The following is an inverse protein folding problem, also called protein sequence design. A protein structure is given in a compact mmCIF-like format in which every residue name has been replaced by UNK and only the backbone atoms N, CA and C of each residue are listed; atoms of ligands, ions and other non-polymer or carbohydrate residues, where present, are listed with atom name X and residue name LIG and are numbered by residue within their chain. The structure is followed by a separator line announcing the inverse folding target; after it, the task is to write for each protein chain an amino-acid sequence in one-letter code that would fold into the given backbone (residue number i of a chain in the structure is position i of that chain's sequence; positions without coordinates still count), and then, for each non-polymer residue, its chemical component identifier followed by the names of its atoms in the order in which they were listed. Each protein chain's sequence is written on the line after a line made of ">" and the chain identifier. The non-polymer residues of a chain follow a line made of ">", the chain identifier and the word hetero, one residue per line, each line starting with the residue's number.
data_IF_174583672458
#
_entry.id   IF_174583672458
#
_cell.length_a   1.000
_cell.length_b   1.000
_cell.length_c   1.000
_cell.angle_alpha   90.00
_cell.angle_beta   90.00
_cell.angle_gamma   90.00
#
_symmetry.space_group_name_H-M   'P 1'
#
loop_
_entity.id
_entity.type
_entity.pdbx_description
1 polymer ?
#
# COMPACT_ATOMS: atom_id res chain seq x y z
N UNK A 1 12.69 6.07 -25.84
CA UNK A 1 13.35 6.93 -24.91
C UNK A 1 14.74 7.08 -25.05
N UNK A 2 15.40 8.57 -25.47
CA UNK A 2 16.93 8.29 -26.15
C UNK A 2 18.34 8.55 -24.92
N UNK A 3 17.57 9.33 -24.56
CA UNK A 3 18.25 10.31 -23.21
C UNK A 3 19.26 11.66 -23.97
N UNK A 4 18.96 11.56 -25.81
CA UNK A 4 19.90 12.51 -26.16
C UNK A 4 19.62 13.92 -25.88
N UNK A 5 20.28 15.12 -25.29
CA UNK A 5 19.57 15.71 -25.48
C UNK A 5 19.98 16.87 -26.42
N UNK A 6 20.83 16.51 -27.53
CA UNK A 6 20.66 17.06 -28.42
C UNK A 6 19.75 16.55 -30.07
N UNK A 7 19.07 15.76 -29.67
CA UNK A 7 17.57 15.40 -30.40
C UNK A 7 16.94 16.78 -29.92
N UNK A 8 16.53 17.58 -31.32
CA UNK A 8 15.49 18.66 -31.47
C UNK A 8 14.27 18.10 -31.91
N UNK A 9 14.26 16.94 -31.96
CA UNK A 9 12.42 16.47 -32.99
C UNK A 9 11.55 16.79 -31.24
N UNK A 10 10.81 17.46 -32.20
CA UNK A 10 9.70 18.44 -31.10
C UNK A 10 8.40 17.14 -30.79
N UNK A 11 8.51 16.00 -31.29
CA UNK A 11 7.96 14.63 -31.17
C UNK A 11 8.72 13.90 -30.47
N UNK A 12 10.16 13.63 -30.08
CA UNK A 12 11.53 13.31 -29.96
C UNK A 12 11.43 12.65 -28.10
N UNK A 13 11.30 11.81 -28.11
CA UNK A 13 12.39 10.99 -27.07
C UNK A 13 13.14 11.65 -25.55
N UNK A 14 13.31 12.65 -25.86
CA UNK A 14 14.52 13.99 -25.30
C UNK A 14 13.51 14.58 -24.62
N UNK A 15 12.61 15.06 -24.56
CA UNK A 15 11.85 15.68 -23.52
C UNK A 15 10.04 15.35 -23.16
N UNK A 16 9.79 15.99 -22.19
CA UNK A 16 8.40 15.47 -21.53
C UNK A 16 7.30 16.63 -22.15
N UNK A 17 6.23 16.06 -21.81
CA UNK A 17 4.69 16.97 -22.21
C UNK A 17 5.05 18.60 -21.79
N UNK A 18 5.99 18.71 -20.92
CA UNK A 18 6.34 20.00 -20.10
C UNK A 18 7.47 21.05 -20.94
N UNK A 19 8.13 19.90 -21.84
CA UNK A 19 9.23 20.66 -22.56
C UNK A 19 10.44 20.73 -21.81
N UNK A 20 10.43 19.63 -20.46
CA UNK A 20 11.51 19.61 -19.70
C UNK A 20 12.64 18.20 -20.38
N UNK A 21 13.85 18.38 -20.30
CA UNK A 21 14.65 17.07 -20.72
C UNK A 21 14.39 16.02 -19.92
N UNK A 22 13.98 14.82 -20.27
CA UNK A 22 13.65 13.46 -19.58
C UNK A 22 15.12 12.94 -18.91
N UNK A 23 15.78 12.72 -18.20
CA UNK A 23 16.67 12.15 -17.49
C UNK A 23 16.38 10.64 -16.60
N UNK A 24 17.31 9.83 -15.98
CA UNK A 24 17.34 8.58 -15.58
C UNK A 24 16.55 8.72 -14.38
N UNK A 25 16.57 9.98 -13.82
CA UNK A 25 15.55 10.05 -12.30
C UNK A 25 14.27 10.45 -12.67
N UNK A 26 13.97 11.24 -13.71
CA UNK A 26 12.52 11.17 -14.29
C UNK A 26 11.57 10.48 -15.51
N UNK A 27 12.49 9.66 -15.91
CA UNK A 27 11.84 8.84 -17.15
C UNK A 27 10.95 7.50 -16.29
N UNK A 28 11.21 7.31 -15.34
CA UNK A 28 10.67 6.03 -14.94
C UNK A 28 9.80 5.98 -13.83
N UNK A 29 8.57 5.55 -14.03
CA UNK A 29 8.11 5.34 -12.89
C UNK A 29 7.86 4.80 -12.07
N UNK A 30 9.23 5.15 -10.53
CA UNK A 30 9.30 4.29 -9.61
C UNK A 30 7.83 3.89 -8.61
N UNK A 31 7.54 3.02 -8.95
CA UNK A 31 6.39 2.13 -8.41
C UNK A 31 6.65 1.70 -6.82
N UNK A 32 7.62 1.61 -6.53
CA UNK A 32 8.02 1.06 -5.21
C UNK A 32 7.24 0.01 -4.60
N UNK A 33 6.97 -0.74 -5.26
CA UNK A 33 5.98 -2.22 -5.20
C UNK A 33 6.69 -2.62 -4.39
N UNK A 34 6.41 -3.20 -2.52
CA UNK A 34 6.85 -4.34 -1.70
C UNK A 34 6.79 -5.46 -2.22
N UNK A 35 7.58 -6.49 -2.11
CA UNK A 35 8.19 -7.38 -2.99
C UNK A 35 6.66 -8.52 -2.16
N UNK A 36 6.28 -9.21 -2.94
CA UNK A 36 5.46 -10.54 -2.67
C UNK A 36 5.66 -11.40 -1.70
N UNK A 37 6.75 -11.63 -1.58
CA UNK A 37 7.71 -12.99 -0.94
C UNK A 37 8.01 -12.33 0.53
N UNK A 38 7.20 -12.73 1.43
CA UNK A 38 7.21 -12.39 3.16
C UNK A 38 5.95 -11.69 3.31
N UNK A 39 5.06 -11.33 2.00
CA UNK A 39 4.08 -10.03 2.41
C UNK A 39 2.75 -10.32 2.88
N UNK A 40 3.06 -11.57 3.72
CA UNK A 40 2.05 -12.34 4.98
C UNK A 40 2.02 -12.32 6.13
N UNK A 41 3.44 -11.97 6.52
CA UNK A 41 3.88 -11.35 7.62
C UNK A 41 4.21 -9.73 7.51
N UNK A 42 4.16 -8.94 6.93
CA UNK A 42 3.87 -7.66 6.29
C UNK A 42 2.50 -7.34 7.01
N UNK A 43 1.25 -8.28 6.66
CA UNK A 43 -0.08 -8.03 6.45
C UNK A 43 -0.32 -8.18 8.25
N UNK A 44 0.00 -9.11 8.69
CA UNK A 44 0.44 -9.61 9.58
C UNK A 44 0.36 -8.55 10.99
N UNK A 45 1.49 -7.93 10.58
CA UNK A 45 2.62 -6.91 11.36
C UNK A 45 1.69 -5.84 11.81
N UNK A 46 0.98 -5.10 10.15
CA UNK A 46 0.24 -3.86 10.10
C UNK A 46 -1.43 -4.35 10.26
N UNK A 47 -1.55 -5.63 10.71
CA UNK A 47 -2.60 -5.92 11.74
C UNK A 47 -3.09 -5.96 12.86
N UNK A 48 -1.82 -6.60 13.91
CA UNK A 48 -1.42 -5.97 14.79
C UNK A 48 -1.28 -4.97 15.56
N UNK A 49 -0.39 -3.77 14.85
CA UNK A 49 -0.47 -2.33 14.73
C UNK A 49 -1.61 -1.71 15.03
N UNK A 50 -2.53 -2.11 13.67
CA UNK A 50 -3.74 -1.45 13.54
C UNK A 50 -4.51 -1.42 14.91
N UNK A 51 -4.66 -2.80 15.36
CA UNK A 51 -5.17 -2.93 16.71
C UNK A 51 -4.73 -2.81 17.65
N UNK A 52 -3.64 -2.61 18.15
CA UNK A 52 -2.72 -1.63 19.58
C UNK A 52 -3.13 -0.28 19.16
N UNK A 53 -3.29 0.52 17.82
CA UNK A 53 -3.55 1.74 18.08
C UNK A 53 -5.15 2.41 17.73
N UNK A 54 -6.03 1.23 17.81
CA UNK A 54 -7.25 0.94 17.82
C UNK A 54 -7.74 1.37 19.25
N UNK A 55 -6.64 0.57 19.87
CA UNK A 55 -6.92 0.07 21.53
C UNK A 55 -6.45 1.54 22.05
N UNK A 56 -5.34 1.73 21.88
CA UNK A 56 -4.64 3.07 22.43
C UNK A 56 -5.76 4.55 22.20
N UNK A 57 -6.50 4.60 20.90
CA UNK A 57 -7.79 5.55 20.50
C UNK A 57 -8.72 5.16 21.57
N UNK A 58 -9.49 4.48 21.91
CA UNK A 58 -10.78 4.23 22.13
C UNK A 58 -10.74 4.53 23.59
N UNK A 59 -9.54 4.55 24.22
CA UNK A 59 -9.51 4.20 25.83
C UNK A 59 -9.46 6.06 25.71
N UNK A 60 -8.76 7.21 25.12
CA UNK A 60 -9.08 8.70 24.94
C UNK A 60 -10.02 9.57 25.19
N UNK A 61 -10.60 9.93 26.31
CA UNK A 61 -11.56 10.12 26.95
C UNK A 61 -11.40 11.81 25.77
N UNK A 62 -13.07 11.86 25.61
CA UNK A 62 -13.27 13.75 25.03
C UNK A 62 -12.73 15.01 26.04
N UNK A 63 -11.82 15.52 25.78
CA UNK A 63 -11.00 16.63 26.28
C UNK A 63 -9.27 16.22 26.27
N UNK A 64 -8.94 15.21 25.88
CA UNK A 64 -7.86 14.40 26.35
C UNK A 64 -6.88 14.02 24.88
N UNK A 65 -5.71 13.59 25.34
CA UNK A 65 -4.91 13.49 24.27
C UNK A 65 -3.58 12.24 24.44
N UNK A 66 -3.56 11.38 23.73
CA UNK A 66 -2.58 10.51 23.95
C UNK A 66 -1.38 10.23 22.83
N UNK A 67 -0.08 9.69 23.15
CA UNK A 67 0.70 9.31 22.35
C UNK A 67 0.63 8.09 21.97
N UNK A 68 -0.02 7.90 20.53
CA UNK A 68 0.32 6.65 20.06
C UNK A 68 1.52 5.86 19.63
N UNK A 69 1.61 4.30 20.03
CA UNK A 69 2.75 4.16 19.76
C UNK A 69 2.61 2.41 19.77
N UNK A 70 3.73 1.75 18.64
CA UNK A 70 3.33 -0.27 18.69
C UNK A 70 4.46 -0.80 18.07
N UNK A 71 4.69 -1.64 18.79
CA UNK A 71 6.58 -2.65 18.37
C UNK A 71 7.24 -1.09 17.96
N UNK A 72 7.44 -0.52 18.90
CA UNK A 72 8.87 0.06 19.44
C UNK A 72 8.47 1.89 18.57
N UNK A 73 7.76 1.75 17.37
CA UNK A 73 7.80 2.73 16.64
C UNK A 73 6.28 3.84 17.17
N UNK A 74 6.52 4.84 17.22
CA UNK A 74 5.83 6.20 17.62
C UNK A 74 4.93 6.84 15.92
N UNK A 75 4.06 6.76 16.13
CA UNK A 75 3.31 7.34 15.56
C UNK A 75 2.64 9.32 15.81
N UNK A 76 3.41 9.52 16.54
CA UNK A 76 2.85 11.19 17.02
C UNK A 76 1.58 10.68 18.59
N UNK A 77 1.31 12.17 18.19
CA UNK A 77 -0.66 11.92 19.02
C UNK A 77 -1.63 12.73 18.73
N UNK A 78 -2.40 11.81 19.70
CA UNK A 78 -4.08 12.18 19.05
C UNK A 78 -4.69 12.86 19.91
N UNK A 79 -5.70 14.11 19.63
CA UNK A 79 -6.19 14.67 20.30
C UNK A 79 -7.86 13.97 20.05
N UNK A 80 -8.28 13.80 21.13
CA UNK A 80 -10.05 14.02 21.29
C UNK A 80 -10.74 15.11 22.02
N UNK A 81 -11.32 16.18 21.06
CA UNK A 81 -11.75 17.33 21.68
C UNK A 81 -12.79 17.28 22.40
N UNK A 82 -12.85 18.17 23.55
CA UNK A 82 -14.19 17.81 24.28
C UNK A 82 -15.24 18.08 23.57
N UNK A 83 -15.20 19.11 22.10
CA UNK A 83 -16.85 18.79 21.48
C UNK A 83 -16.58 17.20 20.59
N UNK A 84 -15.97 16.26 21.00
CA UNK A 84 -16.43 14.92 20.34
C UNK A 84 -15.26 14.74 19.10
N UNK A 85 -14.70 15.71 18.41
CA UNK A 85 -14.05 15.78 17.24
C UNK A 85 -12.60 15.48 17.61
N UNK A 86 -12.10 14.74 16.62
CA UNK A 86 -10.65 13.92 16.50
C UNK A 86 -9.82 14.81 16.00
N UNK A 87 -8.35 15.53 16.39
CA UNK A 87 -7.23 16.00 15.62
C UNK A 87 -6.28 14.91 15.68
N UNK A 88 -6.12 14.68 14.27
CA UNK A 88 -5.01 13.87 13.90
C UNK A 88 -4.01 14.60 13.19
N UNK A 89 -3.38 15.68 13.51
CA UNK A 89 -2.25 16.73 12.36
C UNK A 89 -1.19 16.66 13.27
N UNK A 90 -1.04 15.62 14.36
CA UNK A 90 -0.01 15.45 15.13
C UNK A 90 0.67 14.03 14.36
N UNK A 91 -0.09 13.05 14.03
CA UNK A 91 -0.52 11.96 13.38
C UNK A 91 0.74 12.01 12.47
N UNK A 92 1.99 10.74 12.41
CA UNK A 92 3.07 10.64 11.32
C UNK A 92 2.71 9.09 10.74
N UNK A 93 2.77 8.90 9.83
CA UNK A 93 3.06 7.45 9.34
C UNK A 93 2.19 6.93 8.82
N UNK A 94 0.86 7.75 8.93
CA UNK A 94 -0.81 7.22 8.82
C UNK A 94 -0.83 7.65 7.52
N UNK A 95 -1.53 6.69 6.06
CA UNK A 95 -1.94 7.22 5.44
C UNK A 95 -3.62 8.02 5.40
N UNK A 96 -3.55 9.24 4.59
CA UNK A 96 -4.62 10.16 5.21
C UNK A 96 -6.01 9.35 4.78
N UNK A 97 -6.40 8.57 4.12
CA UNK A 97 -7.58 8.15 4.50
C UNK A 97 -8.04 6.98 6.04
N UNK A 98 -6.68 6.62 6.34
CA UNK A 98 -6.74 6.12 7.69
C UNK A 98 -6.84 7.47 8.96
N UNK A 99 -6.92 8.67 8.42
CA UNK A 99 -7.19 9.98 9.28
C UNK A 99 -7.97 10.80 9.30
N UNK A 100 -8.94 10.42 8.28
CA UNK A 100 -9.76 11.12 8.50
C UNK A 100 -11.28 10.69 9.25
N UNK A 101 -11.57 11.38 9.94
CA UNK A 101 -12.50 11.32 11.02
C UNK A 101 -13.93 12.53 10.81
N UNK A 102 -14.95 12.07 11.29
CA UNK A 102 -15.88 12.94 11.95
C UNK A 102 -16.52 12.74 13.74
N UNK A 103 -16.87 13.65 13.77
CA UNK A 103 -17.65 13.68 15.26
C UNK A 103 -18.44 12.64 15.28
N UNK A 104 -18.86 11.96 15.01
CA UNK A 104 -19.69 10.68 15.00
C UNK A 104 -18.73 9.46 14.83
N UNK A 105 -17.21 10.03 14.06
CA UNK A 105 -16.21 8.13 13.85
C UNK A 105 -15.35 8.75 13.86
N UNK A 106 -14.58 8.00 14.91
CA UNK A 106 -13.31 8.09 14.90
C UNK A 106 -12.10 7.43 13.64
N UNK A 107 -11.13 8.42 13.79
CA UNK A 107 -9.25 8.12 12.46
C UNK A 107 -10.11 6.79 12.42
N UNK A 108 -10.08 5.84 11.53
CA UNK A 108 -9.21 4.45 11.50
C UNK A 108 -7.99 3.83 12.10
N UNK A 109 -6.90 4.19 11.90
CA UNK A 109 -5.59 4.49 12.31
C UNK A 109 -4.94 3.32 11.91
N UNK A 110 -5.78 2.49 10.43
CA UNK A 110 -5.19 1.36 9.73
C UNK A 110 -4.26 1.68 9.17
N UNK A 111 -2.89 0.81 10.00
CA UNK A 111 -1.58 0.33 8.55
C UNK A 111 -1.85 -0.10 7.39
N UNK A 112 -1.75 0.61 6.39
CA UNK A 112 -1.64 0.53 4.95
C UNK A 112 -0.60 -0.23 3.98
N UNK A 113 0.12 -1.11 4.48
CA UNK A 113 1.20 -1.79 4.17
C UNK A 113 1.40 -2.32 2.87
N UNK A 114 0.61 -1.90 1.80
CA UNK A 114 1.03 -2.02 0.20
C UNK A 114 0.73 -0.85 -0.32
N UNK A 115 1.27 -0.99 -1.82
CA UNK A 115 1.47 0.16 -2.75
C UNK A 115 2.39 1.49 -2.55
N UNK A 116 2.56 2.23 -3.79
CA UNK A 116 3.82 2.69 -3.50
C UNK A 116 3.32 3.85 -2.61
N UNK A 117 2.26 4.39 -1.98
CA UNK A 117 1.90 5.45 -0.96
C UNK A 117 1.21 4.50 0.38
N UNK A 118 0.97 3.49 0.50
CA UNK A 118 0.41 2.38 1.83
C UNK A 118 -1.04 3.42 1.65
N UNK A 119 -1.71 2.58 0.64
CA UNK A 119 -2.96 2.79 0.69
C UNK A 119 -3.77 1.68 0.41
N UNK A 120 -3.33 0.30 0.60
CA UNK A 120 -4.01 -1.23 0.20
C UNK A 120 -3.80 -2.30 1.56
N UNK A 121 -4.65 -2.10 2.34
CA UNK A 121 -4.76 -2.42 3.30
C UNK A 121 -4.33 -4.72 3.89
N UNK A 122 -4.66 -4.90 2.59
CA UNK A 122 -4.24 -6.77 2.89
C UNK A 122 -3.35 -6.76 1.25
N UNK A 123 -3.14 -8.02 1.02
CA UNK A 123 -2.71 -9.11 0.10
C UNK A 123 -3.71 -9.35 -0.34
N UNK A 124 -5.09 -9.36 0.25
CA UNK A 124 -6.64 -9.70 -0.99
C UNK A 124 -7.06 -8.58 -1.39
N UNK A 125 -7.04 -7.37 -1.00
CA UNK A 125 -6.98 -6.14 -1.98
C UNK A 125 -6.28 -5.91 -3.17
N UNK A 126 -4.90 -6.36 -2.97
CA UNK A 126 -4.10 -6.10 -3.65
C UNK A 126 -4.53 -6.87 -5.00
N UNK A 127 -4.30 -8.51 -4.55
CA UNK A 127 -4.75 -9.04 -5.62
C UNK A 127 -5.91 -8.61 -6.29
N UNK A 128 -6.93 -8.53 -5.96
CA UNK A 128 -8.32 -7.76 -6.51
C UNK A 128 -8.13 -6.70 -7.50
N UNK A 129 -7.14 -5.61 -7.31
CA UNK A 129 -6.48 -5.00 -7.95
C UNK A 129 -5.62 -5.20 -9.11
N UNK A 130 -5.00 -5.88 -8.91
CA UNK A 130 -3.87 -6.59 -9.68
C UNK A 130 -4.59 -6.94 -11.00
N UNK A 131 -5.51 -8.22 -10.38
CA UNK A 131 -5.86 -8.96 -11.80
C UNK A 131 -6.60 -8.18 -12.36
N UNK A 132 -7.49 -6.89 -11.85
CA UNK A 132 -8.50 -6.35 -12.87
C UNK A 132 -7.30 -5.17 -13.54
N UNK A 133 -6.86 -4.42 -12.81
CA UNK A 133 -5.34 -3.34 -13.60
C UNK A 133 -4.73 -3.94 -14.37
N UNK A 134 -4.04 -5.30 -14.10
CA UNK A 134 -2.75 -5.54 -14.84
C UNK A 134 -3.20 -6.55 -15.74
N UNK A 135 -4.16 -7.67 -15.57
CA UNK A 135 -4.87 -8.73 -16.45
C UNK A 135 -5.93 -8.54 -17.25
N UNK A 136 -6.99 -7.57 -17.06
CA UNK A 136 -7.98 -7.19 -17.17
C UNK A 136 -9.26 -8.44 -16.58
N UNK A 137 -9.15 -9.19 -15.89
CA UNK A 137 -9.45 -9.99 -15.37
C UNK A 137 -10.51 -9.47 -14.46
N UNK A 138 -11.81 -9.73 -14.10
CA UNK A 138 -12.65 -8.92 -12.68
C UNK A 138 -13.68 -10.11 -11.96
N UNK A 139 -13.23 -9.68 -10.45
CA UNK A 139 -13.73 -11.03 -9.45
C UNK A 139 -14.78 -10.05 -9.24
N UNK A 140 -15.79 -11.41 -8.78
CA UNK A 140 -17.00 -11.27 -8.46
C UNK A 140 -17.44 -10.50 -6.92
N UNK A 141 -16.44 -10.40 -6.50
CA UNK A 141 -15.89 -9.63 -4.85
C UNK A 141 -15.93 -8.16 -5.04
N UNK A 142 -15.21 -8.12 -5.94
CA UNK A 142 -15.01 -6.61 -6.01
C UNK A 142 -16.23 -5.92 -7.12
N UNK A 143 -16.59 -6.19 -8.42
CA UNK A 143 -17.42 -6.06 -9.14
C UNK A 143 -19.19 -6.55 -8.94
N UNK A 144 -19.47 -7.50 -8.23
CA UNK A 144 -20.67 -8.06 -8.15
C UNK A 144 -21.29 -9.20 -8.96
N UNK A 145 -21.67 -10.28 -8.11
CA UNK A 145 -22.24 -11.54 -9.15
C UNK A 145 -23.04 -11.30 -10.45
N UNK A 146 -22.55 -11.74 -11.45
CA UNK A 146 -23.27 -11.51 -12.56
C UNK A 146 -22.92 -10.35 -13.30
N UNK A 147 -21.94 -9.83 -12.95
CA UNK A 147 -21.58 -8.43 -13.52
C UNK A 147 -20.24 -8.17 -14.52
N UNK A 148 -20.65 -7.76 -15.43
CA UNK A 148 -19.69 -7.16 -16.47
C UNK A 148 -19.43 -5.55 -16.88
N UNK A 149 -18.28 -5.61 -16.08
CA UNK A 149 -18.07 -3.88 -15.79
C UNK A 149 -16.90 -3.19 -17.21
N UNK A 150 -17.03 -3.90 -17.93
CA UNK A 150 -15.84 -3.59 -19.23
C UNK A 150 -16.88 -4.00 -20.39
N UNK A 151 -17.31 -4.84 -20.72
CA UNK A 151 -18.47 -5.17 -21.21
C UNK A 151 -17.84 -6.20 -22.63
N UNK A 152 -17.18 -6.84 -22.24
CA UNK A 152 -16.04 -8.09 -23.29
C UNK A 152 -17.31 -9.06 -23.51
N UNK A 153 -18.34 -9.15 -22.55
CA UNK A 153 -19.24 -10.47 -22.44
C UNK A 153 -19.07 -11.73 -22.06
N UNK A 154 -17.77 -11.16 -20.63
CA UNK A 154 -17.78 -12.45 -19.80
C UNK A 154 -18.56 -11.56 -18.49
N UNK A 155 -19.14 -12.65 -17.30
CA UNK A 155 -19.09 -12.18 -16.65
C UNK A 155 -18.61 -13.33 -15.55
N UNK A 156 -18.27 -13.14 -13.59
CA UNK A 156 -17.91 -13.65 -13.17
C UNK A 156 -16.35 -14.54 -13.00
N UNK A 157 -15.75 -13.69 -13.92
CA UNK A 157 -14.30 -14.16 -14.24
C UNK A 157 -13.52 -14.75 -13.68
N UNK A 158 -13.73 -14.40 -12.14
CA UNK A 158 -12.92 -14.68 -10.59
C UNK A 158 -13.65 -14.72 -9.67
N UNK A 159 -13.97 -16.10 -9.26
CA UNK A 159 -14.63 -16.02 -8.00
C UNK A 159 -13.92 -15.63 -6.33
N UNK A 160 -14.95 -15.45 -5.60
CA UNK A 160 -14.65 -15.27 -4.16
C UNK A 160 -13.28 -16.43 -3.64
N UNK A 161 -13.98 -17.34 -4.09
CA UNK A 161 -12.91 -18.68 -3.91
C UNK A 161 -11.63 -18.52 -4.61
N UNK A 162 -11.53 -18.36 -6.04
CA UNK A 162 -9.97 -18.11 -6.77
C UNK A 162 -9.42 -16.68 -6.18
N UNK A 163 -10.06 -15.91 -5.95
CA UNK A 163 -9.10 -15.01 -4.75
C UNK A 163 -8.87 -15.01 -3.67
N UNK A 164 -9.27 -16.08 -3.11
CA UNK A 164 -9.26 -16.89 -1.84
C UNK A 164 -7.59 -17.55 -2.14
N UNK A 165 -7.67 -18.43 -2.94
CA UNK A 165 -6.59 -19.38 -3.22
C UNK A 165 -5.48 -18.34 -4.02
N UNK A 166 -5.29 -17.82 -4.36
CA UNK A 166 -4.23 -16.50 -4.90
C UNK A 166 -3.80 -15.71 -3.83
N UNK A 167 -4.80 -15.59 -3.10
CA UNK A 167 -4.10 -14.29 -1.78
C UNK A 167 -3.53 -15.36 -0.81
N UNK A 168 -3.66 -16.87 -0.59
CA UNK A 168 -3.29 -18.30 0.48
C UNK A 168 -2.04 -18.32 -0.13
N UNK A 169 -1.89 -18.28 -1.25
CA UNK A 169 -0.85 -19.14 -2.16
C UNK A 169 -0.01 -17.74 -1.75
N UNK A 170 -0.14 -16.47 -1.73
CA UNK A 170 1.09 -14.99 -1.58
C UNK A 170 1.25 -15.33 -0.13
N UNK A 171 0.26 -15.06 0.05
CA UNK A 171 0.80 -14.86 1.83
C UNK A 171 1.67 -15.74 2.25
N UNK A 172 1.73 -17.28 2.15
CA UNK A 172 2.78 -18.31 2.06
C UNK A 172 3.72 -18.32 1.66
N UNK A 173 3.74 -17.44 0.65
CA UNK A 173 5.61 -17.21 -0.49
C UNK A 173 6.61 -17.05 1.11
N UNK A 174 7.63 -17.59 0.74
CA UNK A 174 8.89 -17.53 2.09
C UNK A 174 9.27 -16.16 1.96
N UNK A 175 10.08 -15.83 3.00
CA UNK A 175 10.45 -14.34 3.30
C UNK A 175 11.79 -14.62 2.38
N UNK A 176 12.29 -13.85 1.72
CA UNK A 176 13.41 -13.77 1.05
C UNK A 176 14.82 -13.81 2.00
N UNK A 177 15.54 -14.61 2.29
CA UNK A 177 16.89 -14.88 2.94
C UNK A 177 17.58 -14.29 1.94
N UNK A 178 19.06 -13.79 3.02
CA UNK A 178 20.60 -13.78 2.11
C UNK A 178 21.14 -14.91 1.67
N UNK A 179 21.52 -14.85 0.40
CA UNK A 179 22.62 -16.27 -0.17
C UNK A 179 23.75 -15.94 0.27
N UNK A 180 24.73 -15.98 1.26
CA UNK A 180 26.24 -15.79 1.51
C UNK A 180 26.97 -16.48 0.42
N UNK A 181 27.54 -16.37 -0.65
CA UNK A 181 28.33 -17.02 -1.33
C UNK A 181 29.59 -17.38 -1.32
N UNK A 182 30.07 -18.75 -1.85
CA UNK A 182 31.27 -19.55 -0.97
C UNK A 182 32.54 -18.78 -0.99
N UNK A 183 32.92 -18.25 -2.54
CA UNK A 183 33.82 -17.70 -2.61
C UNK A 183 34.14 -16.83 -1.22
N UNK A 184 35.15 -16.78 -0.47
CA UNK A 184 35.70 -16.09 0.47
C UNK A 184 36.17 -14.96 0.20
N UNK A 185 36.22 -14.39 -0.58
CA UNK A 185 36.55 -12.69 -1.37
C UNK A 185 34.99 -12.35 -1.81
N UNK A 186 34.46 -12.81 -1.78
CA UNK A 186 32.81 -12.00 -1.74
C UNK A 186 32.26 -12.12 -0.51
N UNK A 187 32.24 -13.04 0.29
CA UNK A 187 31.75 -13.51 1.64
C UNK A 187 32.62 -12.51 2.25
N UNK A 188 33.95 -11.99 2.55
CA UNK A 188 34.40 -11.00 3.18
C UNK A 188 34.02 -9.55 2.73
N UNK A 189 33.26 -8.93 1.55
CA UNK A 189 32.64 -7.80 1.61
C UNK A 189 31.53 -8.11 1.43
N UNK A 190 30.69 -8.83 2.51
CA UNK A 190 29.74 -8.86 2.84
C UNK A 190 28.99 -8.65 4.09
#
# INVERSE_FOLDING_TARGET
>A
MTFDHTDTMPTGDAMDEAGTMVTMENAFNERKTIGMNGSGFIEMLARQMTADLQAQRDVIPAGASAALSTKGISFGSLVHNSDGSWNTSKLQGIPAPSLTSSKTSPPSLIIRPFHQVGNIISVRQFTNNAFNHHHGIQSEERFGLGTDQDGDGFANELTAADITAATLFQIAMNVPGRVIPRDAAVQGAI
#
